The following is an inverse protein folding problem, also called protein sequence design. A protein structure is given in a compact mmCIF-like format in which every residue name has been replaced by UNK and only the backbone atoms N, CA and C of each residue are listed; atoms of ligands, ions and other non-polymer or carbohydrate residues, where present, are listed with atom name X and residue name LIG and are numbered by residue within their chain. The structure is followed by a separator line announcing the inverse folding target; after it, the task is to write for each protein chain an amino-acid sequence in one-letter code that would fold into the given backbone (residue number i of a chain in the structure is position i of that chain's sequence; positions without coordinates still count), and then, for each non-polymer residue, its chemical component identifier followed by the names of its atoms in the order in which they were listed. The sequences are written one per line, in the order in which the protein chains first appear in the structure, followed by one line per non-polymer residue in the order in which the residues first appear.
data_IF_569230221473
#
_entry.id   IF_569230221473
#
_cell.length_a   1.000
_cell.length_b   1.000
_cell.length_c   1.000
_cell.angle_alpha   90.00
_cell.angle_beta   90.00
_cell.angle_gamma   90.00
#
_symmetry.space_group_name_H-M   'P 1'
#
loop_
_entity.id
_entity.type
_entity.pdbx_description
1 polymer ?
#
# COMPACT_ATOMS: atom_id res chain seq x y z
N UNK A 1 -14.45 -9.11 6.63
CA UNK A 1 -13.04 -8.21 6.33
C UNK A 1 -12.70 -7.50 5.30
N UNK A 2 -12.54 -6.22 5.07
CA UNK A 2 -12.09 -5.10 3.62
C UNK A 2 -11.12 -5.76 2.72
N UNK A 3 -11.72 -6.68 1.68
CA UNK A 3 -10.70 -7.12 0.77
C UNK A 3 -10.10 -5.66 -0.21
N UNK A 4 -9.11 -5.53 -0.58
CA UNK A 4 -8.52 -4.14 -1.24
C UNK A 4 -7.72 -4.90 -2.78
N UNK A 5 -7.14 -4.79 -3.43
CA UNK A 5 -6.40 -4.67 -4.69
C UNK A 5 -5.23 -4.61 -4.40
N UNK A 6 -4.08 -4.92 -4.87
CA UNK A 6 -2.63 -3.89 -4.54
C UNK A 6 -2.29 -5.04 -6.03
N UNK A 7 -1.21 -4.18 -6.21
CA UNK A 7 -0.34 -4.39 -7.95
C UNK A 7 1.24 -3.72 -7.93
N UNK A 8 1.85 -4.70 -8.35
CA UNK A 8 3.16 -4.19 -8.82
C UNK A 8 3.53 -4.04 -10.07
N UNK A 9 3.06 -2.55 -10.71
CA UNK A 9 3.15 -2.09 -11.59
C UNK A 9 4.97 -2.42 -12.30
N UNK A 10 5.90 -1.98 -11.50
CA UNK A 10 6.96 -2.17 -11.85
C UNK A 10 7.81 -3.48 -12.38
N UNK A 11 6.35 -4.38 -12.59
CA UNK A 11 7.63 -5.84 -12.78
C UNK A 11 6.65 -5.93 -14.23
N UNK A 12 6.01 -4.65 -15.19
CA UNK A 12 5.88 -4.90 -16.63
C UNK A 12 4.72 -4.53 -16.80
N UNK A 13 3.83 -3.61 -16.19
CA UNK A 13 2.63 -3.14 -16.69
C UNK A 13 2.33 -1.80 -17.30
N UNK A 14 1.43 -1.47 -18.11
CA UNK A 14 1.61 -0.03 -18.85
C UNK A 14 0.55 0.80 -18.11
N UNK A 15 0.42 2.10 -18.47
CA UNK A 15 -1.06 2.70 -17.89
C UNK A 15 -2.47 2.00 -17.47
N UNK A 16 -2.48 1.56 -19.27
CA UNK A 16 -3.92 0.91 -19.56
C UNK A 16 -3.69 -0.34 -18.87
N UNK A 17 -3.20 -1.10 -18.80
CA UNK A 17 -3.18 -2.21 -17.64
C UNK A 17 -3.76 -1.98 -15.98
N UNK A 18 -2.93 -0.80 -16.10
CA UNK A 18 -3.44 -0.34 -14.26
C UNK A 18 -5.21 0.14 -14.55
N UNK A 19 -4.95 0.82 -15.27
CA UNK A 19 -6.70 1.76 -15.84
C UNK A 19 -7.67 0.12 -15.45
N UNK A 20 -7.17 -0.73 -16.59
CA UNK A 20 -8.27 -2.07 -17.03
C UNK A 20 -8.58 -2.51 -15.47
N UNK A 21 -7.22 -2.80 -14.91
CA UNK A 21 -7.34 -3.45 -13.44
C UNK A 21 -8.00 -3.17 -12.17
N UNK A 22 -8.15 -1.29 -12.25
CA UNK A 22 -8.30 -0.77 -11.63
C UNK A 22 -9.99 -0.43 -11.40
N UNK A 23 -10.67 -0.47 -13.41
CA UNK A 23 -12.21 -0.45 -12.94
C UNK A 23 -12.57 -1.81 -13.03
N UNK A 24 -11.99 -2.74 -13.48
CA UNK A 24 -12.41 -4.37 -12.73
C UNK A 24 -12.07 -4.27 -11.20
N UNK A 25 -11.67 -3.88 -10.75
CA UNK A 25 -11.32 -3.62 -9.09
C UNK A 25 -12.92 -3.36 -8.67
N UNK A 26 -12.89 -1.80 -9.12
CA UNK A 26 -14.89 -1.48 -8.75
C UNK A 26 -15.65 -1.96 -9.35
N UNK A 27 -15.65 -2.18 -10.78
CA UNK A 27 -16.93 -3.38 -10.81
C UNK A 27 -17.24 -4.34 -10.16
N UNK A 28 -16.35 -5.35 -9.84
CA UNK A 28 -16.23 -6.51 -9.23
C UNK A 28 -16.72 -5.94 -7.71
N UNK A 29 -16.74 -5.15 -7.15
CA UNK A 29 -16.73 -4.81 -5.67
C UNK A 29 -16.48 -4.22 -5.07
N UNK A 30 -14.64 -4.64 -4.91
CA UNK A 30 -13.93 -4.29 -4.16
C UNK A 30 -13.41 -2.64 -3.00
N UNK A 31 -13.08 -2.88 -2.41
CA UNK A 31 -13.05 -1.77 -1.34
C UNK A 31 -11.99 -0.03 -1.96
N UNK A 32 -10.72 -0.80 -2.67
CA UNK A 32 -9.90 0.17 -3.16
C UNK A 32 -8.91 -0.84 -3.70
N UNK A 33 -8.50 0.02 -4.74
CA UNK A 33 -7.00 -0.51 -5.48
C UNK A 33 -5.73 0.06 -5.33
N UNK A 34 -5.06 -0.22 -4.72
CA UNK A 34 -3.72 0.32 -4.54
C UNK A 34 -2.76 -0.58 -5.60
N UNK A 35 -1.08 0.61 -5.59
CA UNK A 35 0.05 -0.12 -6.52
C UNK A 35 0.74 0.58 -4.94
N UNK A 36 2.61 -0.66 -5.59
CA UNK A 36 3.36 -0.48 -5.34
C UNK A 36 4.03 0.89 -5.71
N UNK A 37 4.93 1.49 -5.06
CA UNK A 37 6.02 2.80 -5.81
C UNK A 37 7.61 2.38 -5.90
N UNK A 38 7.37 1.63 -6.70
CA UNK A 38 8.69 0.93 -7.52
C UNK A 38 9.24 1.11 -8.96
N UNK A 39 10.50 1.67 -9.04
CA UNK A 39 11.07 2.01 -10.33
C UNK A 39 11.65 0.97 -11.21
N UNK A 40 12.15 -0.04 -10.15
CA UNK A 40 12.60 -1.43 -11.05
C UNK A 40 11.73 -2.88 -10.55
N UNK A 41 12.06 -3.36 -11.66
CA UNK A 41 11.13 -4.51 -11.70
C UNK A 41 12.30 -5.69 -10.92
N UNK A 42 11.72 -7.15 -10.21
CA UNK A 42 12.21 -7.67 -9.65
C UNK A 42 11.87 -9.11 -9.90
N UNK A 43 13.26 -9.91 -9.35
CA UNK A 43 13.05 -11.60 -9.90
C UNK A 43 13.31 -11.24 -11.13
N UNK A 44 12.65 -12.01 -12.20
CA UNK A 44 13.21 -12.20 -13.46
C UNK A 44 12.04 -11.88 -14.43
N UNK A 45 11.43 -10.96 -13.98
CA UNK A 45 10.41 -9.92 -14.54
C UNK A 45 11.28 -8.83 -15.71
N UNK A 46 10.76 -8.65 -17.09
CA UNK A 46 11.39 -7.80 -17.65
C UNK A 46 11.17 -6.40 -17.56
N UNK A 47 9.89 -6.22 -16.74
CA UNK A 47 9.88 -4.66 -16.37
C UNK A 47 9.65 -3.68 -17.35
N UNK A 48 9.43 -4.43 -18.94
CA UNK A 48 9.04 -3.58 -19.93
C UNK A 48 6.75 -3.63 -19.62
N UNK A 49 6.61 -2.48 -20.45
CA UNK A 49 7.45 -1.15 -20.94
C UNK A 49 7.94 -0.20 -20.31
N UNK A 50 7.97 -0.47 -18.59
CA UNK A 50 8.76 0.07 -18.26
C UNK A 50 7.89 0.61 -16.81
N UNK A 51 9.18 1.30 -15.32
CA UNK A 51 8.82 2.02 -14.32
C UNK A 51 7.02 2.70 -14.70
N UNK A 52 5.81 3.25 -13.93
CA UNK A 52 5.26 4.22 -14.08
C UNK A 52 5.22 4.87 -12.53
N UNK A 53 5.40 6.36 -12.58
CA UNK A 53 5.50 6.85 -10.83
C UNK A 53 3.93 6.95 -10.30
N UNK A 54 3.83 6.73 -9.37
CA UNK A 54 2.78 5.86 -8.35
C UNK A 54 1.65 7.32 -8.43
N UNK A 55 2.23 8.60 -7.86
CA UNK A 55 1.21 9.24 -7.89
C UNK A 55 0.75 10.25 -9.31
N UNK A 56 1.63 9.96 -10.38
CA UNK A 56 1.18 10.53 -11.62
C UNK A 56 0.05 9.59 -12.12
N UNK A 57 0.25 8.11 -11.86
CA UNK A 57 -0.63 7.57 -12.21
C UNK A 57 -2.15 7.10 -11.34
N UNK A 58 -1.94 7.20 -10.41
CA UNK A 58 -2.85 7.68 -9.38
C UNK A 58 -3.98 8.70 -9.44
N UNK A 59 -3.15 9.61 -9.90
CA UNK A 59 -3.74 11.10 -10.44
C UNK A 59 -4.78 11.12 -11.47
N UNK A 60 -4.52 10.18 -12.51
CA UNK A 60 -5.12 9.98 -13.74
C UNK A 60 -5.85 8.71 -13.67
N UNK A 61 -6.09 7.79 -12.29
CA UNK A 61 -6.95 7.09 -11.85
C UNK A 61 -7.91 6.90 -11.28
N UNK A 62 -7.66 8.55 -10.15
CA UNK A 62 -8.54 8.96 -9.52
C UNK A 62 -9.63 9.43 -10.54
N UNK A 63 -9.22 10.21 -11.72
CA UNK A 63 -10.26 10.85 -12.53
C UNK A 63 -11.03 9.59 -13.44
N UNK A 64 -10.81 8.74 -13.38
CA UNK A 64 -11.19 7.25 -14.05
C UNK A 64 -11.96 6.55 -13.37
N UNK A 65 -11.80 6.46 -11.98
CA UNK A 65 -12.99 5.88 -11.29
C UNK A 65 -13.56 6.71 -10.21
N UNK A 66 -14.84 5.93 -9.76
CA UNK A 66 -15.45 6.89 -8.84
C UNK A 66 -15.84 6.54 -7.22
N UNK A 67 -15.83 5.13 -7.34
CA UNK A 67 -16.01 4.65 -6.07
C UNK A 67 -14.89 4.05 -5.27
N UNK A 68 -13.74 3.31 -5.70
CA UNK A 68 -13.12 2.26 -5.06
C UNK A 68 -11.64 3.79 -4.49
N UNK A 69 -11.39 3.30 -3.04
CA UNK A 69 -10.22 3.93 -2.59
C UNK A 69 -8.83 3.61 -3.57
N UNK A 70 -7.79 4.57 -3.51
CA UNK A 70 -6.52 4.68 -4.20
C UNK A 70 -5.35 5.17 -2.92
N UNK A 71 -4.66 4.16 -3.71
CA UNK A 71 -3.67 4.91 -2.61
C UNK A 71 -1.93 4.03 -3.14
N UNK A 72 -1.15 3.78 -1.93
CA UNK A 72 0.11 3.33 -2.28
C UNK A 72 0.03 2.42 -1.33
N UNK A 73 1.02 1.34 -1.50
CA UNK A 73 1.69 0.02 -0.49
C UNK A 73 2.95 -0.15 -0.40
N UNK A 74 3.89 0.54 -0.48
CA UNK A 74 4.16 1.97 -0.21
C UNK A 74 5.04 3.11 -0.68
N UNK A 75 4.83 4.91 -0.84
CA UNK A 75 6.17 5.07 -1.02
C UNK A 75 7.17 4.84 -0.14
N UNK A 76 8.39 4.81 -0.40
CA UNK A 76 9.73 5.30 -0.36
C UNK A 76 9.87 6.31 0.55
N UNK A 77 10.08 6.79 1.38
CA UNK A 77 10.73 8.29 1.96
C UNK A 77 11.90 8.86 1.02
N UNK A 78 12.18 8.00 0.48
CA UNK A 78 14.13 7.96 -0.40
C UNK A 78 13.41 8.44 -1.88
N UNK A 79 12.36 8.65 -2.04
CA UNK A 79 11.86 8.88 -3.58
C UNK A 79 11.60 10.68 -3.50
N UNK A 80 10.88 10.59 -2.69
CA UNK A 80 10.39 12.46 -3.00
C UNK A 80 10.65 13.09 -1.54
N UNK A 81 10.74 14.30 -1.16
CA UNK A 81 10.56 15.15 -0.65
C UNK A 81 9.62 15.01 0.32
N UNK A 82 9.17 15.64 1.66
CA UNK A 82 7.85 15.62 2.72
C UNK A 82 7.11 16.78 1.56
N UNK A 83 7.15 17.79 1.72
CA UNK A 83 6.81 19.18 1.26
C UNK A 83 6.26 18.57 -0.29
N UNK A 84 6.87 18.35 -1.46
CA UNK A 84 6.25 17.91 -2.99
C UNK A 84 5.29 16.59 -2.89
N UNK A 85 5.70 15.54 -2.11
CA UNK A 85 4.57 14.17 -1.41
C UNK A 85 3.38 14.99 -0.57
N UNK A 86 3.54 15.66 0.28
CA UNK A 86 1.95 16.30 0.72
C UNK A 86 0.84 16.92 0.01
N UNK A 87 2.34 17.78 -1.28
CA UNK A 87 1.37 18.73 -2.19
C UNK A 87 0.80 18.05 -3.43
N UNK A 88 1.55 16.27 -3.44
CA UNK A 88 0.76 15.45 -4.69
C UNK A 88 -0.30 14.43 -4.46
N UNK A 89 -0.36 14.25 -2.64
CA UNK A 89 -1.49 13.51 -1.77
C UNK A 89 -2.46 14.66 -1.90
N UNK A 90 -2.69 15.47 -1.66
CA UNK A 90 -3.79 16.44 -1.49
C UNK A 90 -4.12 16.86 -3.02
N UNK A 91 -3.58 17.21 -3.76
CA UNK A 91 -3.61 17.09 -5.31
C UNK A 91 -4.93 15.80 -5.78
N UNK A 92 -4.11 15.02 -5.90
CA UNK A 92 -4.89 13.38 -6.12
C UNK A 92 -6.06 13.13 -5.29
N UNK A 93 -6.50 13.71 -3.90
CA UNK A 93 -6.96 13.87 -3.07
C UNK A 93 -8.43 14.61 -3.75
N UNK A 94 -8.16 15.64 -3.70
CA UNK A 94 -8.81 16.66 -4.89
C UNK A 94 -9.76 15.78 -6.28
N UNK A 95 -8.52 15.28 -6.75
CA UNK A 95 -8.87 14.84 -7.69
C UNK A 95 -10.05 13.44 -7.48
N UNK A 96 -9.76 12.87 -6.98
CA UNK A 96 -10.36 11.33 -6.31
C UNK A 96 -12.16 11.79 -5.51
N UNK A 97 -12.07 13.36 -5.22
CA UNK A 97 -13.14 13.65 -4.64
C UNK A 97 -13.15 12.94 -3.13
N UNK A 98 -11.66 12.77 -2.58
CA UNK A 98 -11.53 12.48 -1.34
C UNK A 98 -11.62 11.00 -0.80
N UNK A 99 -10.81 10.07 -1.81
CA UNK A 99 -10.59 8.76 -1.65
C UNK A 99 -9.42 8.28 -1.41
N UNK A 100 -8.35 9.18 -1.74
CA UNK A 100 -7.13 8.58 -1.06
C UNK A 100 -6.35 8.20 0.06
N UNK A 101 -5.75 7.56 -0.31
CA UNK A 101 -4.69 7.17 1.08
C UNK A 101 -3.51 7.05 0.95
N UNK A 102 -2.28 7.22 1.63
CA UNK A 102 -1.12 7.38 1.63
C UNK A 102 -0.26 6.10 2.26
N UNK A 103 -0.04 5.04 1.78
CA UNK A 103 1.09 4.24 2.56
C UNK A 103 2.50 4.76 1.98
N UNK A 104 3.40 4.97 3.56
CA UNK A 104 4.53 5.23 3.75
C UNK A 104 5.54 4.38 4.25
N UNK A 105 6.49 4.25 3.93
CA UNK A 105 7.64 2.99 4.39
C UNK A 105 9.17 3.52 4.38
N UNK A 106 10.29 3.15 5.22
CA UNK A 106 11.26 3.53 4.96
C UNK A 106 12.51 3.85 4.07
N UNK A 107 11.63 2.70 2.60
CA UNK A 107 12.38 2.11 1.35
C UNK A 107 13.34 1.01 1.98
N UNK A 108 13.48 0.05 0.47
CA UNK A 108 14.34 -1.79 1.15
C UNK A 108 15.16 -1.36 -0.25
N UNK A 109 14.57 -1.59 -1.23
CA UNK A 109 15.65 -2.37 -2.60
C UNK A 109 16.36 -0.85 -2.88
N UNK A 110 17.20 -1.52 -2.78
CA UNK A 110 18.61 -0.58 -3.30
C UNK A 110 18.72 -0.56 -5.19
N UNK A 111 18.70 -1.57 -5.38
CA UNK A 111 18.68 -1.71 -6.90
C UNK A 111 18.04 -0.86 -7.68
N UNK A 112 16.81 -0.11 -7.33
CA UNK A 112 16.33 0.79 -8.02
C UNK A 112 16.96 2.28 -7.79
N UNK A 113 17.04 2.13 -6.42
CA UNK A 113 18.16 3.74 -5.90
C UNK A 113 19.18 3.80 -6.96
N UNK A 114 20.13 2.70 -7.07
CA UNK A 114 21.38 2.54 -7.49
C UNK A 114 20.97 3.23 -9.20
N UNK A 115 19.97 2.23 -9.93
CA UNK A 115 20.06 2.68 -11.32
C UNK A 115 19.09 3.86 -11.64
N UNK A 116 18.26 4.80 -10.80
CA UNK A 116 18.08 5.99 -11.07
C UNK A 116 18.74 7.33 -10.10
N UNK A 117 19.62 6.86 -9.51
CA UNK A 117 20.58 7.87 -9.24
C UNK A 117 19.97 8.66 -7.44
N UNK A 118 19.10 8.28 -7.08
CA UNK A 118 18.29 8.17 -5.95
C UNK A 118 19.14 7.62 -4.91
N UNK A 119 19.67 8.74 -3.66
CA UNK A 119 20.41 8.61 -2.86
C UNK A 119 19.47 7.33 -2.00
N UNK A 120 20.52 6.14 -1.53
CA UNK A 120 19.88 5.17 -0.26
C UNK A 120 21.17 5.23 0.75
N UNK A 121 20.27 6.12 2.00
CA UNK A 121 21.70 6.12 2.97
C UNK A 121 21.45 4.30 3.56
N UNK A 122 22.33 4.47 5.02
CA UNK A 122 21.80 3.29 5.73
C UNK A 122 20.31 3.03 6.18
N UNK A 123 20.25 1.95 6.78
CA UNK A 123 18.65 1.64 7.64
C UNK A 123 18.20 2.78 8.41
N UNK A 124 19.72 3.29 9.90
CA UNK A 124 19.19 4.02 10.62
C UNK A 124 18.99 5.37 9.90
N UNK A 125 19.56 5.81 9.28
CA UNK A 125 19.44 7.34 8.86
C UNK A 125 18.03 7.29 7.44
N UNK A 126 17.87 6.19 6.50
CA UNK A 126 16.48 6.09 6.29
C UNK A 126 15.02 5.65 7.16
N UNK A 127 15.71 5.16 8.21
CA UNK A 127 14.33 5.31 9.27
C UNK A 127 14.07 6.97 9.97
N UNK A 128 15.34 7.27 10.21
CA UNK A 128 15.10 8.78 10.66
C UNK A 128 14.55 10.22 9.72
N UNK A 129 14.64 9.92 8.36
CA UNK A 129 14.28 10.24 7.33
C UNK A 129 12.80 10.00 7.43
N UNK A 130 12.49 9.15 7.66
CA UNK A 130 11.40 8.05 7.86
C UNK A 130 10.43 9.16 8.63
N UNK A 131 10.75 9.04 10.27
CA UNK A 131 10.05 9.93 11.12
C UNK A 131 9.87 10.75 10.77
N UNK A 132 11.12 11.83 10.32
CA UNK A 132 10.83 13.04 10.25
C UNK A 132 9.64 13.57 9.02
N UNK A 133 9.93 12.78 8.24
CA UNK A 133 8.70 13.09 6.86
C UNK A 133 7.37 12.60 7.13
N UNK A 134 6.99 11.27 7.98
CA UNK A 134 5.76 11.29 8.23
C UNK A 134 5.18 12.27 9.02
N UNK A 135 5.53 12.60 10.19
CA UNK A 135 5.74 14.14 10.51
C UNK A 135 5.49 15.30 10.07
N UNK A 136 6.05 15.77 9.36
CA UNK A 136 6.06 16.71 8.25
C UNK A 136 4.34 16.57 7.20
N UNK A 137 4.41 15.31 6.84
CA UNK A 137 3.22 15.09 5.77
C UNK A 137 2.48 15.16 6.77
N UNK A 138 1.64 14.48 8.17
CA UNK A 138 0.46 14.85 8.68
C UNK A 138 0.66 16.11 9.30
N UNK A 139 1.43 17.01 9.46
CA UNK A 139 1.42 18.52 9.70
C UNK A 139 1.50 19.43 8.69
N UNK A 140 1.48 19.44 7.82
CA UNK A 140 0.97 20.25 6.29
C UNK A 140 -0.20 20.26 5.83
N UNK A 141 -0.45 18.55 5.70
CA UNK A 141 -2.08 18.36 5.52
C UNK A 141 -3.53 18.37 6.32
N UNK A 142 -2.39 18.72 7.65
CA UNK A 142 -3.45 18.89 9.27
C UNK A 142 -3.52 20.22 9.02
N UNK A 143 -2.69 21.41 8.61
CA UNK A 143 -2.50 22.66 9.18
C UNK A 143 -3.33 23.46 8.78
N UNK A 144 -4.54 24.34 9.32
CA UNK A 144 -5.74 24.84 8.44
C UNK A 144 -5.49 26.12 7.68
N UNK A 145 -5.96 26.01 6.30
CA UNK A 145 -6.02 26.88 5.66
C UNK A 145 -6.02 28.50 6.07
N UNK A 146 -4.86 29.39 5.47
CA UNK A 146 -4.42 30.28 6.71
C UNK A 146 -3.42 30.32 7.27
N UNK A 147 -3.39 29.24 8.13
CA UNK A 147 -2.51 29.27 9.17
C UNK A 147 -0.69 28.73 8.06
N UNK A 148 0.00 28.38 8.77
CA UNK A 148 1.63 28.28 8.23
C UNK A 148 2.05 26.99 9.07
N UNK A 149 2.66 26.15 8.74
CA UNK A 149 3.36 25.08 9.11
C UNK A 149 5.22 25.34 9.37
N UNK A 150 5.92 25.10 10.29
CA UNK A 150 7.38 25.07 10.42
C UNK A 150 7.65 23.84 10.89
N UNK A 151 8.61 22.85 10.34
CA UNK A 151 9.26 22.12 10.93
C UNK A 151 11.34 22.30 11.27
N UNK A 152 11.55 21.78 12.59
CA UNK A 152 13.19 21.64 12.02
C UNK A 152 13.77 20.21 12.56
N UNK A 153 13.92 19.33 11.92
CA UNK A 153 14.28 18.20 12.47
C UNK A 153 15.79 18.24 11.58
N UNK A 154 16.18 17.17 11.80
CA UNK A 154 18.05 16.66 11.20
C UNK A 154 18.19 16.44 9.98
N UNK A 155 17.30 16.25 9.54
CA UNK A 155 17.42 16.35 8.27
C UNK A 155 16.30 16.83 7.00
N UNK A 156 15.65 17.61 7.51
CA UNK A 156 14.28 18.75 6.83
C UNK A 156 14.35 19.64 7.82
N UNK A 157 14.11 20.81 7.09
CA UNK A 157 13.58 21.88 7.43
C UNK A 157 12.38 22.60 6.68
N UNK A 158 11.68 23.12 7.24
CA UNK A 158 10.41 23.95 6.70
C UNK A 158 10.35 24.83 7.53
N UNK A 159 9.91 26.28 6.64
CA UNK A 159 9.65 27.36 7.28
C UNK A 159 8.23 28.38 6.54
N UNK A 160 7.53 28.61 7.91
CA UNK A 160 6.36 29.14 7.64
C UNK A 160 5.45 28.48 6.25
N UNK A 161 5.75 27.45 6.05
CA UNK A 161 5.05 26.60 5.09
C UNK A 161 3.39 26.81 4.70
N UNK A 162 2.78 27.35 3.91
CA UNK A 162 1.50 28.31 3.78
C UNK A 162 0.64 26.39 4.08
N UNK A 163 1.54 25.54 3.80
CA UNK A 163 0.92 24.04 3.73
C UNK A 163 -0.80 23.87 2.66
N UNK A 164 -0.06 24.61 1.93
CA UNK A 164 -1.36 24.27 0.63
C UNK A 164 -0.48 23.32 -0.60
N UNK A 165 -1.69 22.37 -1.24
CA UNK A 165 -3.18 22.51 -1.58
C UNK A 165 -3.76 21.61 -0.05
N UNK A 166 -4.70 22.35 0.21
CA UNK A 166 -5.67 21.20 1.22
C UNK A 166 -6.29 20.16 0.61
N UNK A 167 -6.02 18.60 0.97
CA UNK A 167 -6.79 17.78 1.00
C UNK A 167 -8.12 17.91 1.13
N UNK A 168 -9.50 17.16 0.16
CA UNK A 168 -10.69 17.02 0.67
C UNK A 168 -10.94 16.02 2.12
N UNK A 169 -10.40 15.41 2.60
CA UNK A 169 -10.41 14.68 3.62
C UNK A 169 -10.04 15.26 4.46
N UNK A 170 -10.53 15.21 5.76
CA UNK A 170 -11.07 15.87 6.97
C UNK A 170 -10.22 14.93 7.84
N UNK A 171 -9.62 14.69 8.95
CA UNK A 171 -8.24 15.92 9.17
C UNK A 171 -7.12 16.07 7.85
N UNK A 172 -7.16 15.06 7.26
CA UNK A 172 -6.61 14.76 6.26
C UNK A 172 -6.46 13.28 5.51
N UNK A 173 -5.98 12.65 4.29
CA UNK A 173 -6.37 11.61 3.74
C UNK A 173 -5.62 10.54 4.94
N UNK A 174 -5.89 9.23 5.33
CA UNK A 174 -5.34 8.11 6.07
C UNK A 174 -3.73 7.86 5.63
N UNK A 175 -2.88 7.70 6.93
CA UNK A 175 -1.84 7.60 6.45
C UNK A 175 -1.88 5.99 6.98
N UNK A 176 -0.96 5.00 6.11
CA UNK A 176 -0.78 3.45 6.38
C UNK A 176 0.89 3.51 6.25
N UNK A 177 1.02 3.04 7.55
CA UNK A 177 2.87 2.83 7.73
C UNK A 177 2.58 1.20 7.78
N UNK A 178 3.87 0.68 7.10
CA UNK A 178 3.99 -0.62 7.26
C UNK A 178 5.14 -1.19 7.44
N UNK A 179 5.79 -2.39 7.92
CA UNK A 179 6.98 -3.02 8.47
C UNK A 179 6.55 -4.32 9.04
N UNK A 180 8.00 -4.57 9.78
CA UNK A 180 8.30 -5.38 10.77
C UNK A 180 8.02 -4.92 12.69
N UNK A 181 7.52 -3.79 12.74
CA UNK A 181 7.01 -3.51 13.56
C UNK A 181 8.28 -3.36 14.74
N UNK A 182 9.35 -3.52 14.65
CA UNK A 182 10.33 -2.76 15.93
C UNK A 182 9.69 -1.91 16.77
N UNK A 183 10.18 -2.07 17.56
CA UNK A 183 9.86 -0.87 18.40
C UNK A 183 9.87 0.82 18.02
N UNK A 184 10.67 0.99 17.14
CA UNK A 184 10.72 2.64 16.64
C UNK A 184 9.71 2.36 15.33
N UNK A 185 9.81 1.52 15.07
CA UNK A 185 8.01 1.38 13.82
C UNK A 185 6.68 1.69 14.23
N UNK A 186 7.06 0.26 15.57
CA UNK A 186 5.49 0.38 16.69
C UNK A 186 5.20 1.88 17.05
N UNK A 187 6.41 2.31 17.86
CA UNK A 187 6.30 3.78 18.18
C UNK A 187 5.53 5.00 17.23
N UNK A 188 6.10 5.07 15.72
CA UNK A 188 5.99 5.94 15.42
C UNK A 188 4.44 5.10 14.23
N UNK A 189 4.17 4.17 14.51
CA UNK A 189 2.90 4.04 13.62
C UNK A 189 1.84 4.51 14.86
N UNK A 190 2.15 4.52 16.14
CA UNK A 190 1.13 4.82 17.07
C UNK A 190 0.96 5.96 17.12
N UNK A 191 1.95 7.58 17.15
CA UNK A 191 1.77 8.26 16.96
C UNK A 191 0.71 8.91 15.63
N UNK A 192 1.36 8.64 14.37
CA UNK A 192 0.80 8.97 13.13
C UNK A 192 -0.04 8.12 12.54
N UNK A 193 0.02 6.88 12.22
CA UNK A 193 -0.77 5.94 11.41
C UNK A 193 -2.55 5.91 11.50
N UNK A 194 -3.08 5.71 10.71
CA UNK A 194 -4.41 5.37 10.77
C UNK A 194 -4.85 4.03 10.52
N UNK A 195 -3.47 2.94 9.77
CA UNK A 195 -3.80 1.82 9.56
C UNK A 195 -2.21 1.40 9.79
N UNK A 196 -1.82 0.06 10.03
CA UNK A 196 -0.84 -0.82 10.41
C UNK A 196 -0.80 -1.70 9.12
N UNK A 197 -0.23 -2.13 8.24
CA UNK A 197 0.47 -2.96 7.75
C UNK A 197 1.47 -3.60 7.42
N UNK A 198 1.27 -5.33 7.68
CA UNK A 198 2.14 -6.26 7.92
C UNK A 198 2.32 -6.58 6.35
N UNK A 199 3.16 -6.87 5.03
CA UNK A 199 3.54 -7.29 4.22
C UNK A 199 3.99 -8.91 4.00
N UNK A 200 3.42 -10.14 3.68
CA UNK A 200 4.48 -11.01 3.32
C UNK A 200 4.71 -11.70 4.50
N UNK A 201 3.92 -12.07 5.31
CA UNK A 201 4.66 -12.31 6.44
C UNK A 201 3.50 -13.27 7.38
N UNK A 202 2.90 -14.23 6.85
CA UNK A 202 1.40 -14.78 7.16
C UNK A 202 1.53 -15.24 8.97
N UNK A 203 2.51 -15.89 9.56
CA UNK A 203 3.06 -16.19 10.25
C UNK A 203 3.06 -15.38 11.44
N UNK A 204 3.80 -14.29 10.99
CA UNK A 204 4.34 -13.55 12.08
C UNK A 204 3.38 -11.96 12.03
N UNK A 205 1.91 -11.98 11.44
CA UNK A 205 1.43 -10.96 11.42
C UNK A 205 0.68 -10.35 12.90
N UNK A 206 -0.01 -12.14 13.88
CA UNK A 206 -0.55 -11.81 15.07
C UNK A 206 0.79 -10.85 16.12
N UNK A 207 2.00 -11.27 15.85
CA UNK A 207 2.93 -10.93 16.68
C UNK A 207 2.92 -9.44 16.18
N UNK A 208 2.99 -8.86 15.57
CA UNK A 208 3.68 -7.90 14.28
C UNK A 208 2.57 -6.77 15.72
N UNK A 209 1.29 -7.32 15.26
CA UNK A 209 -0.47 -6.26 15.95
C UNK A 209 0.02 -6.36 16.64
N UNK A 210 0.21 -7.54 17.91
CA UNK A 210 0.25 -6.97 19.09
C UNK A 210 1.25 -6.18 19.83
N UNK A 211 2.25 -6.11 18.99
CA UNK A 211 3.25 -4.90 19.37
C UNK A 211 2.89 -3.37 18.75
N UNK A 212 2.13 -3.36 17.92
CA UNK A 212 1.70 -1.97 17.79
C UNK A 212 0.79 -1.60 18.17
N UNK A 213 -0.30 -2.54 18.65
CA UNK A 213 -1.49 -2.07 19.62
C UNK A 213 -1.31 -1.50 21.16
N UNK A 214 0.20 -2.76 21.53
CA UNK A 214 0.74 -2.05 23.31
C UNK A 214 1.03 -0.53 22.35
N UNK A 215 1.96 -0.31 21.71
CA UNK A 215 2.55 0.71 21.61
C UNK A 215 1.01 2.30 21.24
N UNK A 216 0.22 1.68 20.23
CA UNK A 216 -1.05 2.63 20.33
C UNK A 216 -1.81 2.50 21.49
N UNK A 217 -1.68 1.68 22.65
CA UNK A 217 -2.15 1.76 23.88
C UNK A 217 -1.72 3.13 24.94
N UNK A 218 -0.88 2.98 24.73
CA UNK A 218 -0.02 4.36 25.41
C UNK A 218 -0.04 6.25 24.85
N UNK A 219 -0.36 5.84 23.77
CA UNK A 219 -1.25 6.53 22.68
C UNK A 219 -2.49 7.41 22.77
N UNK A 220 -3.26 6.51 23.53
CA UNK A 220 -5.00 6.32 23.67
C UNK A 220 -5.24 5.88 22.16
N UNK A 221 -4.79 5.52 20.79
CA UNK A 221 -4.89 5.53 19.52
C UNK A 221 -5.66 4.53 19.22
N UNK A 222 -6.52 4.36 18.06
CA UNK A 222 -7.03 2.87 17.61
C UNK A 222 -6.63 2.83 16.08
N UNK A 223 -5.86 1.76 15.59
CA UNK A 223 -5.57 1.84 14.04
C UNK A 223 -6.10 0.73 13.69
N UNK A 224 -6.35 0.67 12.20
CA UNK A 224 -6.88 -0.47 11.61
C UNK A 224 -5.18 -1.40 11.09
N UNK A 225 -5.70 -2.20 11.37
CA UNK A 225 -4.60 -3.32 10.88
C UNK A 225 -4.96 -4.43 9.83
N UNK A 226 -4.17 -4.09 8.87
CA UNK A 226 -4.00 -4.99 7.73
C UNK A 226 -3.29 -5.87 7.30
N UNK A 227 -3.39 -6.84 6.40
CA UNK A 227 -2.21 -7.65 5.90
C UNK A 227 -2.05 -7.32 4.21
N UNK A 228 -1.12 -7.94 3.69
CA UNK A 228 -0.66 -7.72 2.59
C UNK A 228 -0.27 -9.19 2.05
N UNK A 229 -1.08 -10.40 1.05
CA UNK A 229 -0.50 -11.28 0.41
C UNK A 229 -0.73 -11.58 -0.49
N UNK A 230 0.05 -11.99 -1.52
CA UNK A 230 -0.05 -12.56 -2.80
C UNK A 230 -1.06 -13.56 -2.54
N UNK A 231 -1.99 -13.16 -3.83
CA UNK A 231 -3.41 -14.16 -4.11
C UNK A 231 -3.28 -14.90 -5.49
N UNK A 232 -3.54 -16.40 -5.87
CA UNK A 232 -3.34 -16.49 -6.66
C UNK A 232 -4.53 -18.22 -6.38
N UNK A 233 -6.24 -17.66 -6.82
CA UNK A 233 -6.97 -18.70 -6.50
C UNK A 233 -7.67 -18.62 -7.89
N UNK A 234 -8.07 -20.15 -8.00
CA UNK A 234 -8.68 -21.33 -9.08
C UNK A 234 -10.12 -21.70 -8.80
N UNK A 235 -11.05 -22.11 -9.84
CA UNK A 235 -12.21 -22.84 -9.47
C UNK A 235 -11.68 -24.62 -9.42
N UNK A 236 -10.48 -24.56 -10.12
CA UNK A 236 -9.79 -26.03 -10.30
C UNK A 236 -8.27 -25.92 -9.96
N UNK A 237 -7.71 -27.17 -9.91
CA UNK A 237 -6.20 -27.20 -9.57
C UNK A 237 -5.67 -27.00 -11.55
N UNK A 238 -6.20 -26.69 -12.37
CA UNK A 238 -5.71 -26.96 -13.44
C UNK A 238 -5.68 -24.93 -13.23
N UNK A 239 -6.89 -24.08 -13.05
CA UNK A 239 -6.41 -23.11 -12.75
C UNK A 239 -5.31 -22.13 -12.11
N UNK A 240 -5.70 -22.75 -10.59
CA UNK A 240 -4.54 -22.20 -9.51
C UNK A 240 -2.93 -22.71 -10.63
N UNK A 241 -2.78 -24.06 -11.13
CA UNK A 241 -1.48 -24.09 -12.11
C UNK A 241 -1.29 -22.98 -12.84
N UNK A 242 -2.38 -23.13 -13.57
CA UNK A 242 -2.15 -21.90 -15.08
C UNK A 242 -1.96 -20.13 -14.40
N UNK A 243 -2.60 -20.14 -13.18
CA UNK A 243 -2.28 -19.21 -12.84
C UNK A 243 -0.83 -18.41 -12.08
N UNK A 244 -0.18 -19.42 -11.08
CA UNK A 244 0.98 -19.65 -10.15
C UNK A 244 2.21 -19.74 -11.26
N UNK A 245 1.73 -20.51 -12.89
CA UNK A 245 2.82 -20.32 -13.65
C UNK A 245 2.76 -19.08 -14.22
N UNK A 246 1.60 -18.57 -14.66
CA UNK A 246 1.75 -17.02 -15.24
C UNK A 246 2.62 -15.78 -14.64
N UNK A 247 2.55 -16.34 -13.11
CA UNK A 247 3.40 -15.25 -12.07
C UNK A 247 4.44 -16.12 -12.08
N UNK A 248 5.01 -17.09 -12.40
CA UNK A 248 6.19 -17.59 -11.88
C UNK A 248 6.53 -18.14 -10.78
N UNK A 249 5.05 -18.61 -10.00
CA UNK A 249 5.64 -19.00 -8.61
C UNK A 249 5.03 -20.46 -8.77
N UNK A 250 5.23 -21.05 -7.65
CA UNK A 250 5.06 -22.67 -7.43
C UNK A 250 3.62 -22.50 -6.10
N UNK A 251 2.72 -23.75 -6.92
CA UNK A 251 1.34 -23.65 -6.19
C UNK A 251 1.00 -23.71 -4.98
N UNK A 252 2.26 -24.82 -4.47
CA UNK A 252 2.72 -25.40 -3.23
C UNK A 252 2.99 -24.09 -1.98
N UNK A 253 4.44 -23.47 -2.55
CA UNK A 253 4.42 -22.16 -1.91
C UNK A 253 3.57 -21.50 -1.69
N UNK A 254 2.52 -20.58 -2.50
CA UNK A 254 1.85 -19.95 -2.70
C UNK A 254 0.44 -20.63 -1.46
N UNK A 255 0.30 -21.27 -1.63
CA UNK A 255 -1.01 -22.58 -0.60
C UNK A 255 -0.13 -21.65 0.46
N UNK A 256 1.21 -22.42 0.97
CA UNK A 256 1.58 -22.09 2.45
C UNK A 256 1.77 -20.33 2.45
N UNK A 257 2.11 -19.65 1.71
CA UNK A 257 2.44 -18.42 2.43
C UNK A 257 1.72 -17.25 1.62
N UNK A 258 0.91 -17.59 0.85
CA UNK A 258 -0.47 -16.60 0.36
C UNK A 258 -1.69 -17.14 0.44
N UNK A 259 -2.83 -16.18 0.12
CA UNK A 259 -4.23 -16.58 -0.12
C UNK A 259 -4.30 -17.33 -1.61
N UNK A 260 -3.99 -18.82 -1.55
CA UNK A 260 -3.63 -19.02 -2.91
C UNK A 260 -4.78 -20.54 -2.41
N UNK A 261 -5.19 -21.19 -3.98
CA UNK A 261 -6.27 -22.32 -3.74
C UNK A 261 -7.30 -22.62 -4.46
N UNK A 262 -8.18 -23.60 -3.96
CA UNK A 262 -9.83 -23.11 -4.56
C UNK A 262 -10.45 -21.84 -3.49
N UNK A 263 -11.71 -21.46 -3.97
CA UNK A 263 -12.21 -20.72 -3.05
C UNK A 263 -12.18 -20.89 -1.62
N UNK A 264 -12.65 -21.66 -1.13
CA UNK A 264 -12.67 -22.86 0.11
C UNK A 264 -11.08 -22.62 1.00
N UNK A 265 -10.24 -23.00 0.15
CA UNK A 265 -8.76 -22.99 0.83
C UNK A 265 -8.32 -21.47 0.99
N UNK A 266 -8.79 -20.17 -0.03
CA UNK A 266 -8.70 -18.94 0.37
C UNK A 266 -9.42 -18.11 1.09
N UNK A 267 -10.88 -18.47 1.25
CA UNK A 267 -11.47 -18.52 2.81
C UNK A 267 -11.08 -18.57 3.89
N UNK A 268 -10.81 -20.29 4.00
CA UNK A 268 -10.06 -20.46 4.73
C UNK A 268 -8.81 -19.39 5.43
N UNK A 269 -7.75 -19.46 4.09
CA UNK A 269 -6.64 -18.78 4.96
C UNK A 269 -7.19 -16.96 5.60
N UNK A 270 -7.78 -16.16 5.02
CA UNK A 270 -8.68 -15.12 4.95
C UNK A 270 -9.02 -14.95 6.42
N UNK A 271 -9.90 -15.89 7.08
CA UNK A 271 -10.20 -15.76 8.21
C UNK A 271 -9.37 -16.30 9.53
N UNK A 272 -8.55 -17.38 8.59
CA UNK A 272 -6.67 -17.14 9.67
C UNK A 272 -6.32 -15.42 9.79
N UNK A 273 -6.17 -14.83 8.69
CA UNK A 273 -5.58 -13.73 9.20
C UNK A 273 -6.48 -13.02 10.19
N UNK A 274 -7.74 -12.90 9.47
CA UNK A 274 -8.91 -12.08 10.30
C UNK A 274 -8.53 -12.80 12.21
N UNK A 275 -8.63 -13.84 12.44
CA UNK A 275 -8.15 -14.07 13.65
C UNK A 275 -6.39 -14.14 14.20
N UNK A 276 -5.92 -13.37 13.52
CA UNK A 276 -4.94 -12.66 13.51
C UNK A 276 -5.13 -10.53 14.30
N UNK A 277 -5.62 -10.75 14.26
CA UNK A 277 -6.34 -9.13 13.88
C UNK A 277 -6.29 -8.60 12.67
N UNK A 278 -6.19 -8.96 11.30
CA UNK A 278 -6.69 -8.24 10.41
C UNK A 278 -7.73 -8.06 10.24
N UNK A 279 -8.01 -6.70 9.61
CA UNK A 279 -9.61 -6.02 9.57
C UNK A 279 -9.36 -5.79 7.86
N UNK A 280 -8.85 -5.44 7.55
CA UNK A 280 -8.02 -5.58 6.15
C UNK A 280 -7.15 -6.54 5.65
N UNK A 281 -7.06 -6.21 3.74
CA UNK A 281 -6.56 -7.67 3.44
C UNK A 281 -6.25 -6.86 2.08
N UNK A 282 -4.37 -6.73 1.37
CA UNK A 282 -4.38 -6.71 0.50
C UNK A 282 -4.21 -7.66 -0.51
N UNK A 283 -5.31 -8.00 -1.64
CA UNK A 283 -4.25 -9.09 -2.34
C UNK A 283 -3.71 -8.68 -3.38
N UNK A 284 -2.33 -8.68 -3.50
CA UNK A 284 -1.02 -8.56 -4.45
C UNK A 284 -1.77 -9.61 -5.87
N UNK A 285 -2.24 -8.94 -7.28
CA UNK A 285 -2.13 -9.76 -7.93
C UNK A 285 -1.23 -9.46 -8.94
N UNK A 286 -0.92 -10.15 -9.42
CA UNK A 286 0.61 -9.99 -10.16
C UNK A 286 0.40 -10.16 -11.89
N UNK A 287 -0.46 -11.03 -11.97
CA UNK A 287 -1.08 -11.07 -13.24
C UNK A 287 -2.30 -9.72 -13.26
N UNK A 288 -1.63 -8.63 -14.18
CA UNK A 288 -2.77 -7.53 -14.51
C UNK A 288 -3.85 -8.09 -15.89
N UNK A 289 -3.40 -9.10 -16.75
CA UNK A 289 -4.26 -9.03 -17.42
C UNK A 289 -5.20 -10.65 -17.26
N UNK A 290 -5.19 -11.10 -15.75
CA UNK A 290 -6.33 -11.90 -15.92
C UNK A 290 -7.05 -11.25 -15.00
N UNK A 291 -8.28 -10.91 -15.25
CA UNK A 291 -9.28 -10.21 -14.97
C UNK A 291 -10.55 -11.44 -14.26
N UNK A 292 -10.79 -12.49 -14.84
CA UNK A 292 -11.14 -13.43 -14.68
C UNK A 292 -10.72 -13.74 -12.95
N UNK A 293 -9.56 -13.73 -12.52
CA UNK A 293 -9.15 -14.21 -11.52
C UNK A 293 -9.67 -12.98 -10.22
N UNK A 294 -9.65 -11.62 -10.75
CA UNK A 294 -11.17 -10.59 -10.03
C UNK A 294 -12.50 -11.23 -9.92
N UNK A 295 -13.00 -11.47 -11.00
CA UNK A 295 -14.50 -12.01 -11.23
C UNK A 295 -14.77 -13.16 -10.39
N UNK A 296 -13.92 -14.53 -10.41
CA UNK A 296 -13.50 -15.14 -9.43
C UNK A 296 -13.41 -15.03 -8.06
N UNK A 297 -12.70 -14.21 -7.65
CA UNK A 297 -12.69 -13.81 -5.92
C UNK A 297 -13.83 -13.43 -5.48
N UNK A 298 -14.33 -12.46 -6.34
CA UNK A 298 -15.27 -11.49 -5.94
C UNK A 298 -16.43 -12.09 -6.31
N UNK A 299 -16.86 -13.47 -6.97
CA UNK A 299 -17.99 -14.08 -6.75
C UNK A 299 -18.06 -15.44 -5.93
N UNK A 300 -17.00 -15.83 -5.65
CA UNK A 300 -16.49 -16.82 -4.99
C UNK A 300 -16.29 -16.32 -3.35
N UNK A 301 -15.33 -15.67 -3.10
CA UNK A 301 -14.54 -15.68 -2.08
C UNK A 301 -15.11 -14.69 -0.87
N UNK A 302 -15.17 -12.98 -1.95
CA UNK A 302 -15.80 -11.57 -1.13
C UNK A 302 -17.24 -12.09 -0.44
N UNK A 303 -17.76 -12.63 -0.66
CA UNK A 303 -19.23 -12.65 -0.03
C UNK A 303 -19.38 -13.24 1.43
N UNK A 304 -18.18 -14.07 1.51
CA UNK A 304 -18.06 -15.18 2.76
C UNK A 304 -17.00 -14.47 3.84
N UNK A 305 -16.57 -13.34 3.83
CA UNK A 305 -15.84 -12.73 4.12
C UNK A 305 -15.85 -11.68 5.03
#
# INVERSE_FOLDING_TARGET
MQLRIFTEPQQGASYDDLLQIARATQECGFDAFFRSDHYLSMGTASGLPGPTDAWVTLAALARETSRIRLGTLVSPVTFRLPGPLAISVAQVDAMSGGRVELGLGAGWYRAEHDAYGISFPDTAQRFDRFAEQVEIVDGLLRTPAGATYSFAGRHYRLTDSPALPKPVQSPRPPIILGGGARARGAALAARFADEFNVGFDKAGTAAKFARVRDAAAITGRSLVYSAAQVVCVGRTDADIRRRAAAIGRDPAELRENGVAGTPDEAIATIKELEASGATRLYLQVLDLSDLDHLETIASEVLPHV
#
